data_IF_324824109779
#
_entry.id   IF_324824109779
#
_cell.length_a   1.000
_cell.length_b   1.000
_cell.length_c   1.000
_cell.angle_alpha   90.00
_cell.angle_beta   90.00
_cell.angle_gamma   90.00
#
_symmetry.space_group_name_H-M   'P 1'
#
loop_
_entity.id
_entity.type
_entity.pdbx_description
1 polymer ?
#
# COMPACT_ATOMS: atom_id res chain seq x y z
N UNK A 1 35.36 -40.84 34.15
CA UNK A 1 34.35 -39.83 33.94
C UNK A 1 34.16 -39.90 32.09
N UNK A 2 33.10 -40.15 31.63
CA UNK A 2 32.84 -40.09 30.50
C UNK A 2 32.77 -38.33 29.90
N UNK A 3 33.26 -37.81 29.11
CA UNK A 3 33.10 -36.33 27.98
C UNK A 3 32.05 -36.24 27.40
N UNK A 4 30.93 -37.33 27.22
CA UNK A 4 29.86 -37.76 26.52
C UNK A 4 28.41 -37.02 27.24
N UNK A 5 28.59 -35.99 28.40
CA UNK A 5 27.55 -35.48 28.57
C UNK A 5 27.24 -34.10 28.07
N UNK A 6 28.61 -33.17 27.78
CA UNK A 6 28.99 -32.07 27.81
C UNK A 6 28.29 -31.12 26.20
N UNK A 7 28.33 -32.17 25.20
CA UNK A 7 27.85 -31.86 23.89
C UNK A 7 26.46 -32.07 23.25
N UNK A 8 25.57 -32.55 24.41
CA UNK A 8 23.88 -32.30 24.08
C UNK A 8 23.63 -31.15 24.84
N UNK A 9 24.50 -30.31 25.94
CA UNK A 9 23.38 -29.47 26.19
C UNK A 9 23.82 -27.81 25.32
N UNK A 10 24.87 -27.89 24.55
CA UNK A 10 25.40 -26.84 23.45
C UNK A 10 24.26 -26.57 22.66
N UNK A 11 23.27 -27.67 22.31
CA UNK A 11 22.32 -27.53 20.96
C UNK A 11 21.41 -27.08 21.21
N UNK A 12 21.18 -27.05 22.36
CA UNK A 12 19.63 -26.63 23.34
C UNK A 12 19.35 -24.74 23.09
N UNK A 13 20.64 -23.81 22.88
CA UNK A 13 20.60 -23.08 23.28
C UNK A 13 20.52 -21.81 21.99
N UNK A 14 20.13 -22.64 20.52
CA UNK A 14 20.18 -22.15 19.18
C UNK A 14 18.55 -22.32 19.00
N UNK A 15 17.47 -22.40 19.25
CA UNK A 15 16.31 -22.28 19.35
C UNK A 15 15.97 -20.28 19.68
N UNK A 16 16.51 -20.01 19.35
CA UNK A 16 16.46 -18.21 19.25
C UNK A 16 14.94 -18.39 18.48
N UNK A 17 13.61 -18.33 19.09
CA UNK A 17 12.64 -17.94 18.29
C UNK A 17 13.10 -16.52 17.63
N UNK A 18 12.74 -16.57 16.51
CA UNK A 18 13.22 -15.91 15.64
C UNK A 18 11.56 -15.00 15.88
N UNK A 19 11.05 -14.27 16.72
CA UNK A 19 9.93 -13.88 17.33
C UNK A 19 10.15 -12.36 15.93
N UNK A 20 9.05 -12.91 14.73
CA UNK A 20 8.52 -11.63 13.70
C UNK A 20 9.02 -10.73 14.25
N UNK A 21 9.46 -9.66 14.15
CA UNK A 21 10.02 -8.31 14.50
C UNK A 21 8.85 -7.35 13.73
N UNK A 22 7.45 -7.65 14.15
CA UNK A 22 6.45 -6.57 13.17
C UNK A 22 7.66 -5.19 13.80
N UNK A 23 7.72 -4.59 12.04
CA UNK A 23 8.23 -3.32 12.21
C UNK A 23 7.54 -2.43 12.75
N UNK A 24 7.85 -1.26 13.21
CA UNK A 24 6.93 -0.21 14.18
C UNK A 24 6.02 0.56 13.26
N UNK A 25 4.67 0.68 13.11
CA UNK A 25 3.97 1.22 12.35
C UNK A 25 4.71 2.35 11.97
N UNK A 26 4.21 3.04 10.35
CA UNK A 26 5.21 3.59 9.77
C UNK A 26 4.01 5.27 10.19
N UNK A 27 5.13 6.20 10.80
CA UNK A 27 4.21 7.59 10.38
C UNK A 27 3.32 8.21 9.22
N UNK A 28 2.14 8.72 9.59
CA UNK A 28 1.43 9.29 8.26
C UNK A 28 2.54 9.93 7.07
N UNK A 29 3.86 10.68 7.69
CA UNK A 29 4.43 11.61 7.04
C UNK A 29 5.04 10.63 6.29
N UNK A 30 5.85 9.57 6.86
CA UNK A 30 6.74 8.39 6.02
C UNK A 30 5.89 7.83 5.06
N UNK A 31 4.56 7.73 5.05
CA UNK A 31 3.60 6.61 4.58
C UNK A 31 3.49 7.91 3.49
N UNK A 32 3.32 9.07 3.42
CA UNK A 32 3.71 9.78 2.11
C UNK A 32 4.53 10.24 1.70
N UNK A 33 5.46 10.39 1.96
CA UNK A 33 6.62 10.29 1.26
C UNK A 33 7.07 9.08 0.65
N UNK A 34 6.56 7.61 0.92
CA UNK A 34 7.09 6.79 0.40
C UNK A 34 6.38 6.67 -1.00
N UNK A 35 4.94 6.69 -0.72
CA UNK A 35 3.85 6.73 -1.76
C UNK A 35 4.39 7.38 -3.05
N UNK A 36 4.54 9.20 -2.56
CA UNK A 36 5.02 9.93 -3.84
C UNK A 36 6.12 9.22 -4.29
N UNK A 37 7.41 8.96 -3.39
CA UNK A 37 8.73 9.12 -4.18
C UNK A 37 8.34 7.41 -5.14
N UNK A 38 7.40 6.26 -4.59
CA UNK A 38 6.53 5.44 -5.57
C UNK A 38 6.11 5.47 -7.00
N UNK A 39 5.33 7.03 -6.60
CA UNK A 39 4.68 7.36 -7.86
C UNK A 39 5.31 7.97 -8.87
N UNK A 40 6.45 9.01 -8.76
CA UNK A 40 7.27 9.50 -9.15
C UNK A 40 7.79 8.50 -10.22
N UNK A 41 8.55 7.30 -9.18
CA UNK A 41 9.35 6.25 -9.63
C UNK A 41 8.60 5.35 -10.73
N UNK A 42 7.14 5.29 -10.63
CA UNK A 42 6.42 4.62 -11.42
C UNK A 42 6.36 3.24 -10.69
N UNK A 43 7.01 2.79 -9.32
CA UNK A 43 6.66 1.74 -9.08
C UNK A 43 5.69 1.69 -8.35
N UNK A 44 5.21 -0.61 -8.30
CA UNK A 44 4.15 -0.72 -7.73
C UNK A 44 4.14 -0.69 -5.93
N UNK A 45 2.84 0.03 -5.33
CA UNK A 45 1.68 -0.39 -6.00
C UNK A 45 0.79 0.56 -6.75
N UNK A 46 1.74 2.03 -6.69
CA UNK A 46 1.00 3.27 -7.76
C UNK A 46 1.90 3.70 -8.83
N UNK A 47 2.48 2.88 -9.75
CA UNK A 47 3.07 2.53 -10.92
C UNK A 47 2.55 2.94 -11.68
N UNK A 48 0.73 2.69 -12.15
CA UNK A 48 0.18 3.48 -12.90
C UNK A 48 -0.72 4.40 -12.44
N UNK A 49 -0.58 5.29 -11.36
CA UNK A 49 -1.39 6.32 -10.84
C UNK A 49 -0.51 7.62 -11.66
N UNK A 50 -1.61 9.07 -11.66
CA UNK A 50 -1.00 9.94 -12.33
C UNK A 50 0.04 10.63 -11.01
N UNK A 51 1.60 10.91 -10.98
CA UNK A 51 1.75 11.40 -9.45
C UNK A 51 1.50 13.21 -9.16
N UNK A 52 0.77 13.60 -9.89
CA UNK A 52 0.17 14.72 -9.65
C UNK A 52 -1.08 14.40 -8.68
N UNK A 53 -2.03 13.54 -8.77
CA UNK A 53 -3.54 13.33 -8.58
C UNK A 53 -3.00 12.43 -7.49
N UNK A 54 -1.73 11.48 -7.11
CA UNK A 54 -1.23 10.97 -6.22
C UNK A 54 -0.98 12.29 -4.84
N UNK A 55 0.11 12.77 -4.85
CA UNK A 55 -0.09 14.35 -4.72
C UNK A 55 -1.37 15.14 -3.82
N UNK A 56 -2.47 15.06 -5.00
CA UNK A 56 -3.75 15.42 -4.40
C UNK A 56 -4.23 14.81 -3.16
N UNK A 57 -4.16 13.27 -3.89
CA UNK A 57 -4.83 12.45 -2.78
C UNK A 57 -4.31 12.63 -1.04
N UNK A 58 -2.87 12.54 -1.38
CA UNK A 58 -2.01 12.37 0.06
C UNK A 58 -1.84 13.49 0.75
N UNK A 59 -2.52 14.78 0.04
CA UNK A 59 -3.09 15.88 0.35
C UNK A 59 -3.97 15.76 1.64
N UNK A 60 -5.27 15.07 0.95
CA UNK A 60 -6.20 15.17 1.46
C UNK A 60 -6.28 14.43 2.95
N UNK A 61 -5.32 13.35 2.87
CA UNK A 61 -5.02 12.56 4.57
C UNK A 61 -4.76 13.17 5.46
N UNK A 62 -5.26 13.18 6.42
CA UNK A 62 -5.12 13.41 7.82
C UNK A 62 -5.02 12.35 9.13
N UNK A 63 -5.19 11.04 8.91
CA UNK A 63 -5.03 10.10 9.62
C UNK A 63 -4.52 8.80 9.35
N UNK A 64 -3.71 8.07 9.28
CA UNK A 64 -3.88 6.39 9.05
C UNK A 64 -5.57 5.40 9.07
N UNK A 65 -6.05 6.11 8.88
CA UNK A 65 -7.85 5.74 8.99
C UNK A 65 -7.79 4.93 7.15
N UNK A 66 -8.49 3.55 8.09
CA UNK A 66 -8.58 2.81 6.52
C UNK A 66 -9.74 3.52 5.59
N UNK A 67 -10.97 3.81 6.43
CA UNK A 67 -12.18 4.97 5.63
C UNK A 67 -11.66 5.77 5.21
N UNK A 68 -10.64 6.84 5.86
CA UNK A 68 -10.58 7.62 5.03
C UNK A 68 -9.33 7.52 4.01
N UNK A 69 -7.99 6.67 3.78
CA UNK A 69 -7.59 6.05 2.98
C UNK A 69 -8.91 5.94 1.91
N UNK A 70 -8.99 5.32 1.96
CA UNK A 70 -10.43 4.53 0.43
C UNK A 70 -11.24 5.61 0.41
N UNK A 71 -11.71 6.73 1.07
CA UNK A 71 -12.08 7.92 1.00
C UNK A 71 -11.71 8.75 -0.13
N UNK A 72 -10.35 8.89 -0.11
CA UNK A 72 -9.24 9.63 -0.79
C UNK A 72 -9.37 9.31 -1.75
N UNK A 73 -8.98 7.60 -2.24
CA UNK A 73 -8.57 7.46 -3.58
C UNK A 73 -9.56 7.16 -4.86
N UNK A 74 -10.44 6.82 -3.87
CA UNK A 74 -11.87 6.35 -4.52
C UNK A 74 -12.55 7.77 -5.18
N UNK A 75 -12.30 9.14 -4.60
CA UNK A 75 -12.93 10.14 -5.10
C UNK A 75 -11.90 10.72 -6.39
N UNK A 76 -10.73 9.98 -6.58
CA UNK A 76 -9.91 10.38 -7.74
C UNK A 76 -10.70 9.53 -8.83
N UNK A 77 -10.34 7.72 -8.28
CA UNK A 77 -11.45 7.31 -9.17
C UNK A 77 -12.63 7.85 -9.33
N UNK A 78 -13.37 7.97 -9.18
CA UNK A 78 -15.03 8.52 -9.05
C UNK A 78 -15.03 10.04 -10.19
N UNK A 79 -13.81 10.63 -10.51
CA UNK A 79 -13.43 11.68 -10.76
C UNK A 79 -13.38 11.32 -12.35
N UNK A 80 -12.56 10.19 -12.63
CA UNK A 80 -11.55 9.48 -13.76
C UNK A 80 -13.33 8.76 -13.86
N UNK A 81 -13.76 7.93 -13.77
CA UNK A 81 -15.49 7.06 -14.18
C UNK A 81 -15.91 8.22 -14.57
N UNK A 82 -16.32 9.04 -13.56
CA UNK A 82 -16.74 10.20 -14.20
C UNK A 82 -16.80 11.32 -15.91
N UNK A 83 -15.12 11.48 -15.80
CA UNK A 83 -14.92 11.70 -17.31
C UNK A 83 -14.66 10.31 -18.17
N UNK A 84 -14.97 9.53 -18.12
CA UNK A 84 -14.92 8.39 -19.23
C UNK A 84 -16.13 8.18 -19.49
N UNK A 85 -17.57 8.33 -18.59
CA UNK A 85 -19.03 8.38 -19.03
C UNK A 85 -19.34 9.92 -20.01
N UNK A 86 -17.98 10.31 -19.86
CA UNK A 86 -18.62 11.87 -20.67
C UNK A 86 -17.77 12.08 -21.34
N UNK A 87 -16.70 10.98 -22.26
CA UNK A 87 -15.78 11.07 -23.50
C UNK A 87 -16.65 11.07 -24.57
N UNK A 88 -16.96 11.54 -25.71
CA UNK A 88 -17.54 11.37 -26.91
C UNK A 88 -16.47 10.30 -27.99
N UNK A 89 -15.50 9.85 -27.59
CA UNK A 89 -14.80 8.77 -28.17
C UNK A 89 -14.59 7.76 -27.11
N UNK A 90 -13.77 7.10 -28.07
CA UNK A 90 -13.62 5.50 -27.11
C UNK A 90 -12.36 4.90 -26.87
N UNK A 91 -11.09 6.13 -27.26
CA UNK A 91 -10.00 5.95 -26.42
C UNK A 91 -10.28 6.57 -24.98
N UNK A 92 -10.25 7.85 -25.48
CA UNK A 92 -10.52 8.94 -23.71
C UNK A 92 -11.28 7.75 -22.94
N UNK A 93 -13.06 7.61 -23.26
CA UNK A 93 -13.38 6.72 -22.42
C UNK A 93 -12.27 5.39 -21.78
N UNK A 94 -11.70 4.46 -22.80
CA UNK A 94 -10.91 3.20 -21.95
C UNK A 94 -9.87 3.97 -21.38
N UNK A 95 -9.49 5.16 -21.10
CA UNK A 95 -7.88 5.54 -20.75
C UNK A 95 -8.78 5.70 -19.38
N UNK A 96 -9.88 6.75 -18.96
CA UNK A 96 -10.23 6.95 -17.64
C UNK A 96 -10.73 6.06 -17.12
N UNK A 97 -11.53 5.01 -17.84
CA UNK A 97 -11.75 3.07 -17.39
C UNK A 97 -10.74 3.13 -16.69
N UNK A 98 -9.90 3.14 -17.01
CA UNK A 98 -8.12 2.66 -16.88
C UNK A 98 -7.80 3.25 -15.19
N UNK A 99 -7.74 4.12 -15.35
CA UNK A 99 -7.10 5.40 -14.44
C UNK A 99 -8.63 5.00 -13.25
N UNK A 100 -9.70 4.89 -13.17
CA UNK A 100 -10.49 4.89 -12.41
C UNK A 100 -10.64 3.58 -11.48
N UNK A 101 -10.22 2.46 -12.20
CA UNK A 101 -9.98 1.05 -12.20
C UNK A 101 -8.67 1.02 -10.95
N UNK A 102 -7.73 1.71 -11.36
CA UNK A 102 -6.29 1.60 -10.92
C UNK A 102 -6.19 2.50 -9.40
N UNK A 103 -6.96 3.57 -9.41
CA UNK A 103 -7.40 4.17 -8.16
C UNK A 103 -8.27 3.44 -7.34
N UNK A 104 -9.25 2.73 -7.78
CA UNK A 104 -10.14 2.20 -7.16
C UNK A 104 -9.28 0.47 -6.09
N UNK A 105 -8.45 0.15 -7.37
CA UNK A 105 -7.54 -1.21 -7.09
C UNK A 105 -6.49 -0.53 -5.72
N UNK A 106 -6.49 0.57 -5.69
CA UNK A 106 -5.47 1.40 -4.52
C UNK A 106 -6.23 1.41 -3.32
N UNK A 107 -7.52 2.02 -3.64
CA UNK A 107 -8.34 2.79 -2.57
C UNK A 107 -8.33 1.06 -1.55
N UNK A 108 -8.26 -0.07 -1.60
CA UNK A 108 -8.50 -0.99 -0.98
C UNK A 108 -7.70 -0.97 -0.31
N UNK A 109 -6.20 -1.31 -0.06
CA UNK A 109 -4.86 -0.70 1.01
C UNK A 109 -5.22 -0.43 1.94
N UNK A 110 -5.04 -0.55 3.47
CA UNK A 110 -4.15 -2.18 3.39
C UNK A 110 -5.09 -3.24 3.36
N UNK A 111 -5.06 -4.21 2.75
CA UNK A 111 -5.97 -5.42 2.91
C UNK A 111 -6.05 -6.36 4.02
N UNK A 112 -5.73 -6.33 4.98
CA UNK A 112 -5.50 -6.72 6.13
C UNK A 112 -7.31 -7.22 6.97
N UNK A 113 -8.19 -7.36 6.62
CA UNK A 113 -9.12 -7.60 7.66
C UNK A 113 -9.39 -8.74 8.46
N UNK A 114 -8.68 -9.54 8.72
CA UNK A 114 -8.82 -10.70 9.66
C UNK A 114 -7.63 -10.91 10.32
N UNK A 115 -7.39 -11.77 11.42
CA UNK A 115 -7.16 -12.10 12.70
C UNK A 115 -5.91 -12.55 12.35
N UNK A 116 -6.06 -13.52 10.83
CA UNK A 116 -4.77 -14.47 10.73
C UNK A 116 -5.55 -16.13 10.91
#
# INVERSE_FOLDING_TARGET
>A
MTPRSFLALALAALACSALAQVAAPRTLAELKAEVQERADRKVYPVSQLDPAEVREALGALKTLDRDEWATAWSAIGDRHMAQAKRASDRASASEHYKYAFEYYLFARFPLENSPG
#
